data_IF_975043130820
#
_entry.id   IF_975043130820
#
_cell.length_a   1.000
_cell.length_b   1.000
_cell.length_c   1.000
_cell.angle_alpha   90.00
_cell.angle_beta   90.00
_cell.angle_gamma   90.00
#
_symmetry.space_group_name_H-M   'P 1'
#
loop_
_entity.id
_entity.type
_entity.pdbx_description
1 polymer ?
#
# COMPACT_ATOMS: atom_id res chain seq x y z
N UNK A 1 29.86 15.82 -34.03
CA UNK A 1 30.05 14.97 -32.72
C UNK A 1 28.98 14.00 -32.34
N UNK A 2 29.19 13.22 -32.30
CA UNK A 2 28.72 11.74 -31.99
C UNK A 2 28.14 11.31 -31.00
N UNK A 3 26.86 11.84 -30.59
CA UNK A 3 26.74 11.25 -28.87
C UNK A 3 26.77 10.01 -28.89
N UNK A 4 27.66 9.40 -27.84
CA UNK A 4 27.85 7.96 -27.44
C UNK A 4 26.35 7.49 -27.12
N UNK A 5 25.04 7.45 -27.30
CA UNK A 5 24.06 6.73 -27.14
C UNK A 5 22.88 7.57 -28.11
N UNK A 6 21.87 6.91 -28.96
CA UNK A 6 20.49 6.96 -29.38
C UNK A 6 19.25 7.71 -28.81
N UNK A 7 18.80 8.59 -29.27
CA UNK A 7 17.57 8.78 -29.21
C UNK A 7 17.01 7.89 -28.14
N UNK A 8 16.22 6.26 -28.94
CA UNK A 8 15.59 5.61 -28.14
C UNK A 8 16.58 4.83 -26.83
N UNK A 9 17.38 4.97 -26.61
CA UNK A 9 18.09 4.93 -25.30
C UNK A 9 17.80 6.11 -23.89
N UNK A 10 17.38 7.02 -24.22
CA UNK A 10 16.95 8.32 -23.55
C UNK A 10 15.54 7.89 -22.70
N UNK A 11 15.97 7.62 -21.41
CA UNK A 11 14.76 7.29 -20.56
C UNK A 11 14.04 8.88 -19.86
N UNK A 12 15.43 9.38 -19.74
CA UNK A 12 14.51 11.18 -19.44
C UNK A 12 15.48 11.95 -19.29
N UNK A 13 15.11 13.37 -19.62
CA UNK A 13 15.84 14.45 -19.67
C UNK A 13 15.10 15.48 -18.69
N UNK A 14 16.58 15.55 -17.76
CA UNK A 14 16.48 16.60 -16.47
C UNK A 14 16.82 18.01 -16.99
N UNK A 15 16.49 18.86 -16.96
CA UNK A 15 16.73 20.58 -17.14
C UNK A 15 16.69 20.97 -15.94
N UNK A 16 18.10 21.98 -15.36
CA UNK A 16 18.46 22.64 -14.30
C UNK A 16 18.75 23.94 -15.25
N UNK A 17 19.24 25.09 -14.25
CA UNK A 17 19.45 26.61 -15.01
C UNK A 17 20.59 26.33 -15.31
N UNK A 18 21.63 25.89 -14.64
CA UNK A 18 22.79 25.98 -15.27
C UNK A 18 23.31 24.32 -15.69
N UNK A 19 22.58 23.28 -15.82
CA UNK A 19 22.84 21.96 -16.29
C UNK A 19 21.82 21.33 -16.79
N UNK A 20 21.97 20.07 -17.77
CA UNK A 20 21.16 19.62 -18.11
C UNK A 20 21.57 18.28 -17.99
N UNK A 21 20.26 16.51 -17.50
CA UNK A 21 21.04 15.76 -17.50
C UNK A 21 20.19 14.64 -18.26
N UNK A 22 20.92 13.73 -18.83
CA UNK A 22 20.09 12.95 -19.72
C UNK A 22 20.35 11.31 -18.39
N UNK A 23 19.31 10.85 -19.05
CA UNK A 23 19.06 9.30 -18.00
C UNK A 23 18.70 8.61 -19.16
N UNK A 24 19.48 7.24 -19.35
CA UNK A 24 19.40 6.44 -19.98
C UNK A 24 18.72 5.01 -19.63
N UNK A 25 17.95 4.55 -20.59
CA UNK A 25 17.34 3.14 -20.25
C UNK A 25 17.85 2.14 -18.88
N UNK A 26 19.65 2.23 -19.30
CA UNK A 26 20.39 1.10 -18.90
C UNK A 26 20.91 2.06 -17.27
N UNK A 27 20.51 2.84 -17.05
CA UNK A 27 20.98 3.80 -15.84
C UNK A 27 22.14 4.51 -15.70
N UNK A 28 22.73 5.14 -16.68
CA UNK A 28 23.81 5.59 -16.89
C UNK A 28 23.19 6.99 -17.41
N UNK A 29 23.50 8.11 -16.75
CA UNK A 29 23.16 9.60 -16.64
C UNK A 29 24.55 10.33 -17.35
N UNK A 30 24.18 10.93 -18.09
CA UNK A 30 25.41 11.97 -18.90
C UNK A 30 24.92 14.08 -18.70
N UNK A 31 25.69 14.47 -18.52
CA UNK A 31 25.55 15.99 -18.07
C UNK A 31 25.57 16.67 -19.29
N UNK A 32 25.55 18.10 -18.91
CA UNK A 32 26.16 19.02 -19.82
C UNK A 32 25.99 20.31 -19.31
N UNK A 33 26.69 21.59 -19.43
CA UNK A 33 26.77 22.99 -19.07
C UNK A 33 27.71 23.39 -17.60
N UNK A 34 27.09 24.05 -16.78
CA UNK A 34 27.72 24.59 -15.86
C UNK A 34 28.16 23.15 -14.35
N UNK A 35 29.36 22.59 -14.65
CA UNK A 35 28.84 21.33 -13.89
C UNK A 35 30.30 21.21 -12.60
N UNK A 36 30.47 22.13 -12.30
CA UNK A 36 31.58 22.68 -11.13
C UNK A 36 31.11 22.54 -10.27
N UNK A 37 29.79 22.58 -9.56
CA UNK A 37 28.86 22.11 -8.30
C UNK A 37 28.77 20.43 -8.55
N UNK A 38 28.43 19.73 -9.64
CA UNK A 38 27.75 18.80 -9.49
C UNK A 38 28.81 17.29 -9.85
N UNK A 39 30.22 17.69 -9.72
CA UNK A 39 30.98 15.98 -10.30
C UNK A 39 31.92 16.28 -11.34
N UNK A 40 31.87 17.82 -11.80
CA UNK A 40 32.96 17.84 -12.62
C UNK A 40 33.90 19.28 -12.39
N UNK A 41 34.83 19.35 -13.00
CA UNK A 41 36.02 20.01 -12.47
C UNK A 41 36.01 21.43 -13.66
N UNK A 42 34.53 21.31 -14.56
CA UNK A 42 34.94 22.44 -15.22
C UNK A 42 33.66 22.80 -15.85
N UNK A 43 33.39 23.58 -17.17
CA UNK A 43 32.02 23.63 -17.65
C UNK A 43 32.21 22.77 -19.11
N UNK A 44 31.01 22.11 -19.00
CA UNK A 44 31.61 20.85 -19.72
C UNK A 44 30.26 21.31 -21.34
N UNK A 45 31.00 21.29 -22.09
CA UNK A 45 30.54 21.99 -23.76
C UNK A 45 29.46 21.03 -24.44
N UNK A 46 30.15 19.56 -23.94
CA UNK A 46 29.37 18.48 -24.49
C UNK A 46 28.92 17.61 -23.61
N UNK A 47 28.10 16.26 -23.80
CA UNK A 47 27.58 15.58 -22.73
C UNK A 47 28.70 14.86 -22.39
N UNK A 48 28.55 14.44 -20.74
CA UNK A 48 29.96 13.27 -20.26
C UNK A 48 29.50 12.63 -18.98
N UNK A 49 29.50 11.10 -19.54
CA UNK A 49 28.94 10.79 -18.18
C UNK A 49 29.67 10.70 -16.71
N UNK A 50 28.46 10.47 -16.24
CA UNK A 50 29.31 10.88 -14.33
C UNK A 50 30.33 9.40 -14.04
N UNK A 51 31.36 9.94 -13.43
CA UNK A 51 32.45 8.57 -13.43
C UNK A 51 32.36 7.97 -12.72
N UNK A 52 31.64 8.10 -11.79
CA UNK A 52 31.28 7.06 -10.64
C UNK A 52 30.28 6.38 -10.68
N UNK A 53 29.17 6.83 -11.90
CA UNK A 53 28.15 5.53 -12.25
C UNK A 53 28.78 5.00 -13.07
N UNK A 54 30.10 4.54 -13.54
CA UNK A 54 30.92 3.69 -14.02
C UNK A 54 31.23 2.87 -13.30
N UNK A 55 31.71 2.86 -12.59
CA UNK A 55 31.89 1.57 -11.41
C UNK A 55 30.79 1.02 -10.42
N UNK A 56 29.51 2.16 -10.31
CA UNK A 56 28.53 1.05 -9.00
C UNK A 56 27.41 0.29 -9.77
N UNK A 57 27.32 -0.16 -8.82
CA UNK A 57 25.87 -1.39 -9.42
C UNK A 57 24.79 -0.82 -9.31
N UNK A 58 24.43 1.03 -8.95
CA UNK A 58 23.37 1.45 -8.78
C UNK A 58 22.64 1.92 -9.87
N UNK A 59 21.88 1.12 -10.31
CA UNK A 59 20.68 1.58 -11.34
C UNK A 59 19.65 2.60 -11.36
N UNK A 60 19.94 3.57 -11.75
CA UNK A 60 18.93 4.88 -11.81
C UNK A 60 17.63 5.07 -12.50
N UNK A 61 16.65 5.00 -11.85
CA UNK A 61 15.42 5.11 -12.54
C UNK A 61 14.82 6.43 -12.55
N UNK A 62 15.38 7.76 -11.98
CA UNK A 62 14.56 8.98 -12.10
C UNK A 62 15.93 9.76 -11.87
N UNK A 63 15.95 10.88 -12.24
CA UNK A 63 16.58 12.44 -12.10
C UNK A 63 15.94 13.74 -12.33
N UNK A 64 15.94 14.67 -11.72
CA UNK A 64 15.80 15.84 -11.37
C UNK A 64 17.11 16.77 -11.44
N UNK A 65 16.91 18.27 -12.10
CA UNK A 65 17.60 19.73 -11.89
C UNK A 65 17.30 20.53 -11.03
N UNK A 66 18.18 21.10 -10.79
CA UNK A 66 17.74 22.92 -10.41
C UNK A 66 18.81 23.73 -10.60
N UNK A 67 18.39 24.60 -9.95
CA UNK A 67 19.67 25.81 -9.93
C UNK A 67 20.95 25.15 -10.38
N UNK A 68 21.66 24.78 -9.43
CA UNK A 68 23.12 23.94 -9.56
C UNK A 68 22.64 22.86 -8.94
N UNK A 69 22.03 21.86 -8.44
CA UNK A 69 21.91 20.97 -8.06
C UNK A 69 20.75 20.20 -9.04
N UNK A 70 21.48 18.61 -8.51
CA UNK A 70 20.80 17.27 -9.17
C UNK A 70 20.62 16.24 -7.98
N UNK A 71 19.45 15.74 -8.41
CA UNK A 71 18.88 14.37 -7.50
C UNK A 71 19.18 13.25 -8.29
N UNK A 72 19.31 12.10 -8.18
CA UNK A 72 19.12 10.85 -8.75
C UNK A 72 18.54 9.83 -7.52
N UNK A 73 17.97 8.93 -8.44
CA UNK A 73 16.52 8.15 -7.78
C UNK A 73 16.75 6.92 -8.45
N UNK A 74 17.67 5.56 -7.58
CA UNK A 74 17.80 4.63 -7.98
C UNK A 74 16.58 3.40 -7.91
N UNK A 75 16.53 2.34 -8.71
CA UNK A 75 15.67 1.10 -8.35
C UNK A 75 15.54 0.58 -7.24
N UNK A 76 16.36 0.40 -6.33
CA UNK A 76 17.12 -0.27 -4.77
C UNK A 76 16.35 1.18 -3.89
N UNK A 77 15.62 2.18 -4.44
CA UNK A 77 15.22 3.11 -3.38
C UNK A 77 16.51 4.12 -3.16
N UNK A 78 17.77 3.95 -3.29
CA UNK A 78 18.39 4.80 -2.79
C UNK A 78 18.45 6.35 -3.83
N UNK A 79 18.79 6.98 -2.64
CA UNK A 79 19.05 9.08 -2.96
C UNK A 79 20.22 9.29 -3.34
N UNK A 80 20.29 9.33 -4.22
CA UNK A 80 22.02 10.73 -4.95
C UNK A 80 21.61 12.03 -4.98
N UNK A 81 22.49 12.85 -4.49
CA UNK A 81 22.51 14.06 -4.93
C UNK A 81 24.02 14.73 -5.59
N UNK A 82 23.51 15.48 -5.91
CA UNK A 82 25.33 16.40 -6.45
C UNK A 82 24.37 17.79 -7.22
N UNK A 83 25.58 18.67 -6.77
CA UNK A 83 25.40 20.59 -6.50
C UNK A 83 25.70 20.65 -5.06
N UNK A 84 25.34 22.11 -5.25
CA UNK A 84 25.49 23.61 -4.23
C UNK A 84 24.42 23.16 -3.27
N UNK A 85 24.20 23.07 -2.34
CA UNK A 85 23.22 22.94 -1.46
C UNK A 85 23.20 23.81 -0.16
N UNK A 86 22.40 25.06 0.17
CA UNK A 86 22.65 26.07 1.13
C UNK A 86 24.37 26.50 1.90
N UNK A 87 24.94 25.66 2.22
CA UNK A 87 26.82 25.84 2.86
C UNK A 87 27.48 25.07 2.47
N UNK A 88 26.57 23.63 2.22
CA UNK A 88 27.40 22.69 1.35
C UNK A 88 27.58 22.59 -0.57
N UNK A 89 28.31 21.48 -0.16
CA UNK A 89 28.61 21.40 -2.12
C UNK A 89 28.43 19.64 -2.09
N UNK A 90 27.95 18.90 -2.84
CA UNK A 90 28.47 17.55 -3.27
C UNK A 90 28.44 17.28 -4.14
N UNK A 91 29.85 16.99 -4.87
CA UNK A 91 30.71 16.54 -5.90
C UNK A 91 31.96 15.60 -5.63
N UNK A 92 31.60 14.25 -6.00
CA UNK A 92 30.92 13.62 -6.79
C UNK A 92 29.85 13.81 -6.67
N UNK A 93 28.65 13.36 -7.30
CA UNK A 93 27.35 12.78 -6.94
C UNK A 93 27.53 11.88 -6.00
N UNK A 94 26.47 11.45 -4.66
CA UNK A 94 26.67 10.83 -3.24
C UNK A 94 25.38 10.52 -3.11
N UNK A 95 25.41 9.08 -2.55
CA UNK A 95 24.26 8.70 -1.54
C UNK A 95 24.10 9.28 -0.01
N UNK A 96 23.01 9.80 -0.08
CA UNK A 96 22.58 9.93 1.10
C UNK A 96 22.00 9.14 2.16
N UNK A 97 23.05 9.29 3.19
CA UNK A 97 22.77 8.48 4.60
C UNK A 97 21.63 8.58 5.63
N UNK A 98 21.02 9.85 5.44
CA UNK A 98 20.39 10.18 6.48
C UNK A 98 18.80 10.55 6.56
N UNK A 99 17.83 9.70 5.33
CA UNK A 99 16.87 9.79 5.26
C UNK A 99 16.32 8.13 6.28
N UNK A 100 15.92 8.48 7.34
CA UNK A 100 14.95 7.01 7.60
C UNK A 100 14.17 6.85 6.82
N UNK A 101 14.71 5.75 5.89
CA UNK A 101 13.50 5.44 4.76
C UNK A 101 12.91 4.49 5.67
N UNK A 102 11.63 4.84 6.00
CA UNK A 102 10.40 3.88 6.20
C UNK A 102 10.70 2.86 5.72
N UNK A 103 10.31 1.80 5.41
CA UNK A 103 10.45 0.75 4.30
C UNK A 103 8.79 0.37 3.51
N UNK A 104 8.02 1.28 4.02
CA UNK A 104 6.95 1.25 3.14
C UNK A 104 6.55 2.52 2.70
N UNK A 105 8.10 2.85 2.22
CA UNK A 105 7.32 4.48 1.01
C UNK A 105 8.71 4.25 0.26
N UNK A 106 7.85 3.64 -1.14
CA UNK A 106 8.64 3.78 -2.67
C UNK A 106 8.78 5.09 -3.14
N UNK A 107 9.97 5.62 -3.54
CA UNK A 107 10.05 7.02 -3.88
C UNK A 107 10.27 6.47 -5.55
N UNK A 108 9.09 7.19 -6.29
CA UNK A 108 8.64 7.11 -7.50
C UNK A 108 8.83 7.68 -8.52
N UNK A 109 9.64 9.51 -8.39
CA UNK A 109 10.00 10.52 -8.88
C UNK A 109 10.32 11.85 -8.42
N UNK A 110 11.40 12.03 -8.78
CA UNK A 110 12.09 13.30 -8.57
C UNK A 110 11.59 14.25 -9.29
N UNK A 111 10.53 15.44 -8.60
CA UNK A 111 9.60 16.09 -8.61
C UNK A 111 10.31 17.67 -9.21
N UNK A 112 11.68 17.90 -8.61
CA UNK A 112 11.78 19.90 -8.96
C UNK A 112 13.38 19.84 -7.36
N UNK A 113 13.93 20.81 -8.54
CA UNK A 113 15.26 21.69 -7.26
C UNK A 113 15.01 22.74 -7.33
N UNK A 114 14.83 23.51 -5.69
CA UNK A 114 15.10 24.95 -6.16
C UNK A 114 16.21 25.57 -6.27
N UNK A 115 16.52 26.73 -6.12
CA UNK A 115 18.26 27.37 -5.81
C UNK A 115 18.67 26.50 -5.51
N UNK A 116 18.21 25.63 -4.08
CA UNK A 116 19.80 25.13 -3.04
C UNK A 116 19.00 23.92 -2.57
N UNK A 117 17.55 23.16 -2.74
CA UNK A 117 16.86 22.26 -2.61
C UNK A 117 16.50 21.14 -3.69
N UNK A 118 16.34 20.03 -3.42
CA UNK A 118 16.05 19.00 -4.26
C UNK A 118 14.75 18.16 -3.44
N UNK A 119 14.04 18.46 -4.08
CA UNK A 119 12.28 17.90 -3.54
C UNK A 119 12.53 16.97 -4.44
N UNK A 120 12.10 15.38 -3.88
CA UNK A 120 11.66 14.06 -3.87
C UNK A 120 10.31 14.16 -3.62
N UNK A 121 9.18 13.46 -5.10
CA UNK A 121 7.88 12.99 -4.37
C UNK A 121 8.32 11.78 -3.91
N UNK A 122 7.74 11.80 -2.79
CA UNK A 122 7.28 10.68 -2.38
C UNK A 122 6.06 10.06 -2.94
N UNK A 123 5.90 8.83 -3.96
CA UNK A 123 4.80 8.49 -3.49
C UNK A 123 4.83 7.68 -2.64
N UNK A 124 4.18 8.27 -1.31
CA UNK A 124 3.71 6.50 -0.54
C UNK A 124 3.37 5.83 -1.97
N UNK A 125 3.46 4.78 -1.78
CA UNK A 125 2.97 3.74 -2.25
C UNK A 125 1.68 3.18 -1.17
N UNK A 126 0.73 4.04 -1.69
CA UNK A 126 -0.03 4.66 -0.55
C UNK A 126 -0.28 3.71 0.34
N UNK A 127 0.32 4.47 2.01
CA UNK A 127 0.78 3.22 2.84
C UNK A 127 -0.66 2.29 2.32
N UNK A 128 -0.19 1.20 2.09
CA UNK A 128 -1.18 0.03 1.72
C UNK A 128 -1.79 -0.49 3.38
N UNK A 129 -2.90 0.54 3.32
CA UNK A 129 -3.58 0.90 4.76
C UNK A 129 -3.90 -0.21 5.53
N UNK A 130 -4.98 -1.21 4.60
CA UNK A 130 -5.20 -2.24 5.22
C UNK A 130 -3.99 -3.09 5.13
N UNK A 131 -2.83 -3.19 4.30
CA UNK A 131 -1.78 -3.85 4.92
C UNK A 131 -1.20 -3.75 5.80
N UNK A 132 -1.05 -2.26 6.46
CA UNK A 132 -0.40 -1.98 7.87
C UNK A 132 -1.46 -2.55 8.81
N UNK A 133 -2.71 -2.28 9.06
CA UNK A 133 -3.50 -2.78 9.71
C UNK A 133 -3.64 -3.87 10.24
N UNK A 134 -3.73 -5.29 8.95
CA UNK A 134 -3.61 -6.21 9.10
C UNK A 134 -2.14 -6.68 9.55
N UNK A 135 -1.24 -5.86 9.39
CA UNK A 135 0.20 -6.24 9.83
C UNK A 135 -0.25 -6.04 11.60
N UNK A 136 -0.73 -5.01 11.87
CA UNK A 136 -0.73 -4.75 13.37
C UNK A 136 -1.42 -5.32 14.38
N UNK A 137 -2.59 -5.79 13.61
CA UNK A 137 -3.29 -7.51 14.07
C UNK A 137 -2.54 -8.61 14.35
N UNK A 138 -1.24 -8.95 13.33
CA UNK A 138 -0.85 -10.07 13.60
C UNK A 138 0.34 -9.73 14.78
N UNK A 139 0.56 -8.38 14.72
CA UNK A 139 2.25 -7.98 16.07
C UNK A 139 1.11 -8.21 17.17
N UNK A 140 -0.37 -7.96 17.52
CA UNK A 140 -0.83 -7.95 19.05
C UNK A 140 -1.70 -9.09 18.93
N UNK A 141 -1.76 -9.72 17.85
CA UNK A 141 -2.61 -11.07 17.79
C UNK A 141 -4.28 -11.29 18.15
N UNK A 142 -4.42 -9.75 18.03
CA UNK A 142 -6.33 -9.72 18.77
C UNK A 142 -7.15 -10.77 17.70
N UNK A 143 -8.04 -11.41 17.88
CA UNK A 143 -8.77 -12.16 17.08
C UNK A 143 -8.16 -13.10 16.68
N UNK A 144 -7.44 -13.48 16.74
CA UNK A 144 -7.12 -14.69 16.68
C UNK A 144 -7.65 -16.46 16.46
N UNK A 145 -7.86 -16.64 15.38
CA UNK A 145 -8.66 -18.18 15.63
C UNK A 145 -7.82 -19.27 16.05
N UNK A 146 -6.07 -19.15 15.71
CA UNK A 146 -5.54 -20.10 15.91
C UNK A 146 -3.48 -19.66 15.94
N UNK A 147 -2.98 -20.94 16.51
CA UNK A 147 -1.70 -20.09 16.18
C UNK A 147 -0.76 -21.23 15.33
N UNK A 148 0.56 -20.86 14.96
CA UNK A 148 1.73 -21.40 14.35
C UNK A 148 2.64 -21.64 14.93
N UNK A 149 3.40 -22.05 15.94
CA UNK A 149 4.73 -22.11 16.49
C UNK A 149 4.90 -20.88 17.71
N UNK A 150 3.15 -20.86 18.45
CA UNK A 150 2.75 -20.28 19.06
C UNK A 150 2.92 -18.38 18.94
N UNK A 151 2.65 -18.59 17.63
CA UNK A 151 2.70 -16.98 16.70
C UNK A 151 0.78 -17.31 16.68
N UNK A 152 -0.15 -16.10 17.00
CA UNK A 152 -1.41 -16.34 17.13
C UNK A 152 -2.01 -15.97 15.51
N UNK A 153 -2.61 -16.43 15.13
CA UNK A 153 -2.64 -16.42 13.21
C UNK A 153 -4.48 -16.48 12.57
N UNK A 154 -4.77 -16.25 12.10
CA UNK A 154 -6.33 -16.30 11.35
C UNK A 154 -6.47 -17.09 9.93
N UNK A 155 -6.92 -18.11 10.53
CA UNK A 155 -7.00 -19.09 9.89
C UNK A 155 -7.07 -18.98 8.26
N UNK A 156 -8.47 -17.87 7.92
CA UNK A 156 -8.96 -17.64 6.66
C UNK A 156 -8.12 -16.83 6.00
N UNK A 157 -7.41 -16.03 6.61
CA UNK A 157 -6.36 -15.24 5.57
C UNK A 157 -5.18 -16.22 5.31
N UNK A 158 -4.43 -16.90 6.08
CA UNK A 158 -3.28 -18.14 5.83
C UNK A 158 -3.99 -19.01 4.38
N UNK A 159 -5.36 -19.07 4.58
CA UNK A 159 -5.78 -20.23 3.47
C UNK A 159 -6.25 -19.39 2.20
N UNK A 160 -6.31 -18.23 2.50
CA UNK A 160 -6.89 -17.27 0.75
C UNK A 160 -5.38 -16.85 0.23
N UNK A 161 -4.34 -16.64 1.08
CA UNK A 161 -3.26 -16.05 0.67
C UNK A 161 -2.07 -17.44 0.06
N UNK A 162 -2.37 -18.58 0.89
CA UNK A 162 -1.66 -20.05 0.21
C UNK A 162 -2.28 -20.45 -0.46
N UNK A 163 -3.45 -20.90 -0.70
CA UNK A 163 -4.25 -21.28 -0.92
C UNK A 163 -4.73 -22.79 -1.47
N UNK A 164 -4.28 -23.06 0.07
CA UNK A 164 -4.09 -24.45 0.68
C UNK A 164 -5.27 -24.45 1.91
N UNK A 165 -5.16 -25.49 2.69
CA UNK A 165 -6.02 -26.08 4.09
C UNK A 165 -5.03 -25.24 5.01
N UNK A 166 -5.58 -24.97 5.63
CA UNK A 166 -4.92 -24.34 7.24
C UNK A 166 -3.83 -25.43 7.86
N UNK A 167 -4.46 -26.56 7.88
CA UNK A 167 -4.05 -27.65 8.87
C UNK A 167 -2.39 -28.41 7.91
N UNK A 168 -2.65 -28.22 6.84
CA UNK A 168 -1.38 -28.54 5.71
C UNK A 168 -0.49 -27.56 5.38
N UNK A 169 -0.72 -26.40 5.45
CA UNK A 169 0.61 -25.09 5.83
C UNK A 169 1.01 -25.41 7.58
N UNK A 170 0.07 -25.46 8.34
CA UNK A 170 0.63 -25.50 9.83
C UNK A 170 1.69 -26.38 10.04
N UNK A 171 1.30 -27.37 9.31
CA UNK A 171 2.04 -29.22 8.94
C UNK A 171 3.16 -29.17 8.84
N UNK A 172 3.44 -28.04 7.29
CA UNK A 172 4.52 -28.15 6.37
C UNK A 172 5.45 -27.03 7.64
N UNK A 173 4.80 -25.52 8.12
CA UNK A 173 5.69 -24.81 9.02
C UNK A 173 6.41 -25.25 9.82
N UNK A 174 5.43 -26.11 10.82
CA UNK A 174 6.07 -26.62 11.82
C UNK A 174 6.94 -27.59 12.12
N UNK A 175 7.18 -28.29 10.84
CA UNK A 175 8.09 -29.60 10.59
C UNK A 175 9.30 -29.20 9.57
N UNK A 176 9.03 -28.02 8.79
CA UNK A 176 10.59 -27.20 7.98
C UNK A 176 10.63 -26.03 8.14
N UNK A 177 10.12 -25.59 8.95
CA UNK A 177 10.83 -23.60 9.20
C UNK A 177 10.86 -23.49 10.52
N UNK A 178 11.68 -22.83 10.63
CA UNK A 178 12.31 -21.78 12.11
C UNK A 178 11.33 -20.72 12.29
N UNK A 179 11.26 -20.63 13.52
CA UNK A 179 10.93 -19.20 13.77
C UNK A 179 10.17 -17.65 13.06
N UNK A 180 12.01 -17.99 12.71
CA UNK A 180 11.93 -16.50 12.05
C UNK A 180 11.64 -16.90 10.94
N UNK A 181 11.57 -17.95 9.71
CA UNK A 181 11.23 -18.20 8.74
C UNK A 181 9.83 -17.86 8.50
N UNK A 182 8.92 -18.56 9.31
CA UNK A 182 7.44 -18.46 9.97
C UNK A 182 7.02 -16.71 10.27
N UNK A 183 7.93 -15.83 10.71
CA UNK A 183 7.37 -14.79 10.82
C UNK A 183 8.18 -13.92 9.79
N UNK A 184 8.89 -13.99 8.86
CA UNK A 184 8.91 -13.74 7.55
C UNK A 184 7.47 -13.81 6.79
N UNK A 185 7.77 -15.11 6.28
CA UNK A 185 6.21 -15.45 5.76
C UNK A 185 5.30 -15.17 6.62
N UNK A 186 4.62 -14.30 7.68
CA UNK A 186 3.69 -14.14 8.11
C UNK A 186 3.16 -12.65 7.72
N UNK A 187 4.48 -11.95 7.55
CA UNK A 187 4.54 -10.70 7.04
C UNK A 187 4.10 -10.37 5.84
N UNK A 188 4.54 -11.36 4.71
CA UNK A 188 3.96 -11.02 3.66
C UNK A 188 2.46 -11.44 3.22
N UNK A 189 2.16 -12.72 4.12
CA UNK A 189 0.73 -13.27 4.28
C UNK A 189 0.02 -11.79 4.80
N UNK A 190 -0.17 -11.01 5.57
CA UNK A 190 -0.41 -9.55 6.49
C UNK A 190 -0.22 -8.75 5.84
N UNK A 191 0.79 -8.35 4.88
CA UNK A 191 1.10 -7.15 4.53
C UNK A 191 1.67 -6.95 3.23
N UNK A 192 1.90 -7.99 2.58
CA UNK A 192 2.43 -8.35 0.88
C UNK A 192 3.90 -7.74 1.71
N UNK A 193 4.93 -7.51 2.54
CA UNK A 193 6.20 -6.98 3.28
C UNK A 193 6.83 -7.29 2.41
N UNK A 194 8.08 -7.04 1.35
CA UNK A 194 9.37 -7.28 0.91
C UNK A 194 10.00 -7.97 2.03
N UNK A 195 10.55 -8.95 1.92
CA UNK A 195 11.33 -9.90 2.91
C UNK A 195 12.64 -10.40 2.03
N UNK A 196 13.77 -10.43 2.58
CA UNK A 196 14.73 -11.04 2.22
C UNK A 196 14.15 -12.80 1.28
N UNK A 197 14.71 -12.36 -0.47
CA UNK A 197 13.36 -13.24 -1.49
C UNK A 197 14.09 -15.20 -1.12
N UNK A 198 14.81 -15.13 -0.83
CA UNK A 198 15.23 -16.61 -1.35
C UNK A 198 14.35 -17.63 -0.53
N UNK A 199 14.32 -17.19 1.08
CA UNK A 199 13.92 -18.46 1.66
C UNK A 199 12.26 -18.45 1.68
N UNK A 200 11.73 -17.25 1.89
CA UNK A 200 10.53 -17.18 1.68
C UNK A 200 9.94 -17.52 0.09
N UNK A 201 10.44 -17.55 -0.95
CA UNK A 201 10.07 -17.58 -2.02
C UNK A 201 10.20 -19.48 -1.86
N UNK A 202 11.14 -19.71 -1.38
CA UNK A 202 11.22 -21.31 -1.63
C UNK A 202 10.02 -21.96 -0.99
N UNK A 203 9.81 -21.51 0.28
CA UNK A 203 8.52 -21.71 0.59
C UNK A 203 7.16 -21.83 0.27
N UNK A 204 6.93 -20.50 -0.12
CA UNK A 204 6.08 -20.61 -0.96
C UNK A 204 5.68 -20.94 -2.50
N UNK A 205 6.84 -21.60 -3.18
CA UNK A 205 6.84 -22.53 -4.09
C UNK A 205 6.80 -24.20 -3.81
N UNK A 206 6.93 -24.30 -3.18
CA UNK A 206 6.52 -25.52 -2.22
C UNK A 206 4.83 -25.57 -2.16
N UNK A 207 3.91 -24.24 -1.91
CA UNK A 207 2.67 -24.42 -2.00
C UNK A 207 2.35 -24.13 -3.09
N UNK A 208 3.12 -24.15 -4.52
CA UNK A 208 2.72 -24.13 -5.96
C UNK A 208 2.28 -22.40 -6.05
N UNK A 209 3.29 -21.15 -5.36
CA UNK A 209 3.12 -20.18 -5.53
C UNK A 209 4.31 -19.29 -6.25
N UNK A 210 4.41 -19.27 -7.46
CA UNK A 210 5.88 -18.70 -7.91
C UNK A 210 5.31 -17.05 -8.65
N UNK A 211 6.16 -16.32 -8.11
CA UNK A 211 6.43 -14.95 -8.74
C UNK A 211 5.39 -14.44 -7.64
N UNK A 212 4.97 -14.22 -6.49
CA UNK A 212 3.86 -13.91 -5.77
C UNK A 212 3.24 -12.57 -6.19
N UNK A 213 4.34 -11.82 -6.47
CA UNK A 213 4.23 -10.22 -6.75
C UNK A 213 3.30 -10.20 -7.94
N UNK A 214 3.47 -10.63 -8.94
CA UNK A 214 2.79 -10.97 -10.28
C UNK A 214 1.31 -11.62 -10.32
N UNK A 215 1.29 -12.49 -9.20
CA UNK A 215 -0.02 -13.30 -9.55
C UNK A 215 -0.85 -13.30 -8.54
N UNK A 216 -0.66 -12.46 -7.12
CA UNK A 216 -1.61 -12.25 -5.90
C UNK A 216 -1.35 -11.33 -5.16
N UNK A 217 -2.24 -9.92 -5.01
CA UNK A 217 -2.30 -9.03 -3.85
C UNK A 217 -3.10 -9.57 -2.77
N UNK A 218 -2.77 -8.96 -1.40
CA UNK A 218 -3.91 -9.01 -0.28
C UNK A 218 -5.00 -8.30 -0.79
N UNK A 219 -5.05 -7.36 -1.13
CA UNK A 219 -6.41 -6.94 -1.69
C UNK A 219 -7.21 -7.84 -2.60
N UNK A 220 -6.59 -8.04 -3.43
CA UNK A 220 -7.19 -9.40 -4.37
C UNK A 220 -7.91 -10.41 -3.93
N UNK A 221 -6.76 -11.13 -2.45
CA UNK A 221 -7.32 -12.19 -2.24
C UNK A 221 -8.31 -12.03 -0.75
N UNK A 222 -8.56 -10.65 -0.78
CA UNK A 222 -9.40 -9.88 0.71
C UNK A 222 -10.54 -9.99 -0.14
N UNK A 223 -10.71 -9.42 -1.29
CA UNK A 223 -11.96 -9.08 -1.94
C UNK A 223 -12.99 -10.25 -2.21
N UNK A 224 -12.06 -11.55 -2.53
CA UNK A 224 -13.02 -13.00 -2.49
C UNK A 224 -13.72 -13.26 -1.15
N UNK A 225 -13.24 -12.68 -0.04
CA UNK A 225 -13.64 -13.03 1.49
C UNK A 225 -14.94 -11.66 2.06
N UNK A 226 -15.32 -10.88 0.93
CA UNK A 226 -16.20 -9.63 1.13
C UNK A 226 -17.31 -10.92 0.79
N UNK A 227 -18.45 -10.78 2.15
CA UNK A 227 -19.93 -10.70 2.19
C UNK A 227 -19.50 -13.10 1.43
N UNK A 228 -18.44 -13.80 2.05
CA UNK A 228 -18.56 -15.19 1.70
C UNK A 228 -19.00 -15.80 3.33
N UNK A 229 -19.88 -16.16 2.81
CA UNK A 229 -20.62 -17.26 4.02
C UNK A 229 -20.22 -18.37 4.41
N UNK A 230 -19.61 -18.83 3.37
CA UNK A 230 -18.52 -20.15 4.06
C UNK A 230 -17.10 -19.69 4.79
N UNK A 231 -16.76 -18.42 4.83
CA UNK A 231 -15.69 -18.29 5.74
C UNK A 231 -15.99 -17.33 7.15
N UNK A 232 -16.99 -16.60 6.51
CA UNK A 232 -17.10 -15.52 7.73
C UNK A 232 -17.19 -15.68 9.13
N UNK A 233 -16.93 -14.89 10.31
CA UNK A 233 -17.14 -15.41 11.71
C UNK A 233 -17.94 -14.91 12.11
N UNK A 234 -18.76 -14.00 11.66
CA UNK A 234 -19.85 -13.26 12.29
C UNK A 234 -20.53 -12.73 11.05
N UNK A 235 -21.86 -11.65 11.77
CA UNK A 235 -23.00 -11.37 10.75
C UNK A 235 -23.17 -9.96 10.86
N UNK A 236 -23.44 -8.59 9.97
CA UNK A 236 -24.11 -7.66 10.70
C UNK A 236 -25.10 -7.64 9.95
N UNK A 237 -26.32 -7.11 10.70
CA UNK A 237 -27.70 -7.42 10.88
C UNK A 237 -27.93 -5.79 10.42
N UNK A 238 -28.71 -5.62 9.17
CA UNK A 238 -28.61 -4.05 8.77
C UNK A 238 -30.02 -3.67 8.65
N UNK A 239 -30.93 -2.62 8.77
CA UNK A 239 -31.95 -2.51 8.09
C UNK A 239 -32.07 -2.36 6.95
N UNK A 240 -33.12 -2.36 6.68
CA UNK A 240 -33.63 -2.89 4.80
C UNK A 240 -34.71 -1.95 5.00
N UNK A 241 -34.36 -0.44 4.70
CA UNK A 241 -35.64 0.50 3.98
C UNK A 241 -36.33 0.54 3.00
N UNK A 242 -35.95 -0.33 2.20
CA UNK A 242 -36.19 -0.47 0.65
C UNK A 242 -37.99 -1.10 0.67
N UNK A 243 -38.82 -0.77 1.26
CA UNK A 243 -40.46 -1.01 1.06
C UNK A 243 -41.33 0.24 0.62
N UNK A 244 -41.67 0.23 -0.82
CA UNK A 244 -42.54 0.79 -1.34
C UNK A 244 -43.98 0.93 -1.02
N UNK A 245 -44.41 1.96 -0.36
CA UNK A 245 -46.08 1.64 -0.05
C UNK A 245 -46.98 0.92 -0.83
N UNK A 246 -47.06 -0.13 -0.94
CA UNK A 246 -48.37 -0.57 -1.14
C UNK A 246 -49.64 -0.73 -0.61
N UNK A 247 -50.53 0.25 -0.84
CA UNK A 247 -51.76 0.20 0.01
C UNK A 247 -52.15 -0.58 0.92
N UNK A 248 -52.25 -0.11 2.46
CA UNK A 248 -53.60 -0.41 3.13
C UNK A 248 -53.55 -2.53 3.32
N UNK A 249 -52.84 -2.97 4.52
CA UNK A 249 -53.65 -3.25 5.94
C UNK A 249 -52.84 -3.12 6.83
N UNK A 250 -53.46 -3.07 8.44
CA UNK A 250 -52.94 -3.16 9.77
C UNK A 250 -51.76 -4.53 9.99
N UNK A 251 -50.86 -5.00 9.48
CA UNK A 251 -50.11 -6.02 9.76
C UNK A 251 -49.00 -5.34 10.67
N UNK A 252 -48.50 -6.15 11.73
CA UNK A 252 -47.28 -5.50 12.83
C UNK A 252 -46.12 -5.73 11.18
N UNK A 253 -45.68 -3.84 10.75
CA UNK A 253 -44.37 -4.12 10.43
C UNK A 253 -43.23 -4.97 11.15
N UNK A 254 -43.13 -6.16 10.64
CA UNK A 254 -41.87 -6.97 10.68
C UNK A 254 -40.73 -6.12 9.55
N UNK A 255 -40.10 -5.36 10.60
CA UNK A 255 -38.45 -4.68 10.37
C UNK A 255 -37.62 -5.96 9.58
N UNK A 256 -37.53 -6.15 8.10
CA UNK A 256 -36.81 -6.48 7.54
C UNK A 256 -35.57 -6.29 7.64
N UNK A 257 -34.51 -7.65 8.31
CA UNK A 257 -33.02 -7.41 8.20
C UNK A 257 -32.43 -7.90 7.69
N UNK A 258 -31.20 -7.50 7.30
CA UNK A 258 -30.43 -8.06 5.89
C UNK A 258 -29.00 -8.48 6.62
N UNK A 259 -28.57 -9.43 6.52
CA UNK A 259 -27.47 -10.47 7.20
C UNK A 259 -26.59 -10.46 5.96
N UNK A 260 -25.31 -9.79 6.30
CA UNK A 260 -24.08 -9.10 6.08
C UNK A 260 -23.12 -10.21 6.64
N UNK A 261 -22.60 -11.29 5.94
CA UNK A 261 -21.52 -11.99 6.41
C UNK A 261 -20.36 -11.39 6.37
N UNK A 262 -19.54 -11.08 7.68
CA UNK A 262 -17.96 -10.44 7.59
C UNK A 262 -17.11 -10.84 8.57
N UNK A 263 -16.02 -10.74 8.64
CA UNK A 263 -14.80 -11.31 9.29
C UNK A 263 -14.48 -9.96 10.30
N UNK A 264 -14.39 -10.59 11.75
CA UNK A 264 -14.33 -9.48 12.86
C UNK A 264 -12.83 -9.09 12.77
N UNK A 265 -11.97 -9.52 12.34
CA UNK A 265 -10.40 -9.32 11.83
C UNK A 265 -10.08 -8.04 11.36
N UNK A 266 -10.86 -8.14 10.30
CA UNK A 266 -10.89 -7.09 8.95
C UNK A 266 -11.87 -6.08 9.75
N UNK A 267 -12.58 -5.86 10.20
CA UNK A 267 -13.78 -4.95 11.11
C UNK A 267 -12.87 -4.46 11.95
N UNK A 268 -12.53 -4.85 12.95
CA UNK A 268 -11.53 -4.60 14.26
C UNK A 268 -10.27 -3.86 13.55
N UNK A 269 -9.48 -4.50 13.09
CA UNK A 269 -8.18 -3.75 12.46
C UNK A 269 -8.68 -2.38 11.75
N UNK A 270 -10.24 -2.22 11.07
CA UNK A 270 -10.24 -1.06 9.96
C UNK A 270 -11.02 -0.35 10.95
N UNK A 271 -11.79 -0.16 12.17
CA UNK A 271 -12.43 0.18 12.56
C UNK A 271 -12.35 0.26 14.38
N UNK A 272 -12.02 1.18 14.76
CA UNK A 272 -12.27 1.65 16.24
C UNK A 272 -13.38 1.06 16.77
N UNK A 273 -14.56 1.03 16.37
CA UNK A 273 -15.68 1.22 16.30
C UNK A 273 -15.92 -0.49 16.76
N UNK A 274 -15.74 -1.06 15.85
CA UNK A 274 -15.73 -2.75 16.09
C UNK A 274 -14.77 -2.95 16.61
N UNK A 275 -13.67 -2.54 16.86
CA UNK A 275 -12.83 -3.13 17.84
C UNK A 275 -12.89 -3.20 18.90
N UNK A 276 -13.62 -1.89 19.85
CA UNK A 276 -13.83 -1.86 20.91
C UNK A 276 -15.05 -2.47 21.33
N UNK A 277 -15.85 -2.62 20.06
CA UNK A 277 -17.05 -3.59 20.28
C UNK A 277 -17.12 -5.18 20.72
N UNK A 278 -15.74 -5.59 19.81
CA UNK A 278 -15.51 -7.08 19.88
C UNK A 278 -14.66 -7.36 21.08
N UNK A 279 -13.95 -6.27 21.77
CA UNK A 279 -13.29 -6.55 22.64
C UNK A 279 -13.96 -6.03 24.83
N UNK A 280 -15.31 -5.43 24.38
CA UNK A 280 -16.28 -5.33 25.51
C UNK A 280 -17.44 -6.27 25.47
N UNK A 281 -17.75 -7.20 24.21
CA UNK A 281 -18.11 -8.13 24.12
C UNK A 281 -17.90 -9.45 24.90
N UNK A 282 -18.65 -9.39 26.13
CA UNK A 282 -17.94 -10.83 27.24
C UNK A 282 -18.58 -12.41 26.47
N UNK A 283 -18.86 -12.08 25.41
CA UNK A 283 -19.47 -13.21 24.42
C UNK A 283 -18.93 -13.72 24.03
N UNK A 284 -18.16 -15.01 24.17
CA UNK A 284 -17.06 -15.47 23.23
C UNK A 284 -18.09 -16.23 21.89
N UNK A 285 -19.30 -16.39 22.08
CA UNK A 285 -20.11 -16.68 21.10
C UNK A 285 -21.18 -15.90 20.20
N UNK A 286 -21.02 -14.54 20.29
CA UNK A 286 -21.80 -13.65 19.78
C UNK A 286 -21.59 -13.84 18.24
N UNK A 287 -22.26 -14.04 17.46
CA UNK A 287 -22.15 -14.35 15.87
C UNK A 287 -22.64 -13.11 15.12
N UNK A 288 -23.62 -12.53 16.16
CA UNK A 288 -24.41 -11.52 14.93
C UNK A 288 -24.68 -10.22 16.07
N UNK A 289 -24.73 -8.93 14.79
CA UNK A 289 -25.02 -7.80 16.07
C UNK A 289 -25.80 -7.27 15.27
N UNK A 290 -27.23 -6.52 15.50
CA UNK A 290 -27.54 -5.23 14.99
C UNK A 290 -26.72 -4.06 14.63
N UNK A 291 -26.79 -3.43 13.57
CA UNK A 291 -26.15 -2.17 13.08
C UNK A 291 -26.92 -1.15 13.58
N UNK A 292 -26.78 0.34 14.61
CA UNK A 292 -27.45 1.15 14.69
C UNK A 292 -26.93 1.96 13.84
N UNK A 293 -26.24 2.61 12.93
CA UNK A 293 -26.14 3.91 12.67
C UNK A 293 -27.11 4.54 12.09
N UNK A 294 -28.45 3.97 11.45
CA UNK A 294 -29.45 4.62 10.66
C UNK A 294 -28.97 4.79 9.16
N UNK A 295 -28.02 3.78 9.02
CA UNK A 295 -27.73 4.39 7.47
C UNK A 295 -28.57 2.64 6.68
N UNK A 296 -28.41 3.17 5.30
CA UNK A 296 -28.99 2.37 4.19
C UNK A 296 -27.95 1.21 4.13
N UNK A 297 -28.71 0.21 3.82
CA UNK A 297 -28.45 -1.40 3.15
C UNK A 297 -26.67 -1.05 2.60
N UNK A 298 -27.00 -0.57 1.57
CA UNK A 298 -26.36 0.47 0.35
C UNK A 298 -24.87 1.17 0.63
N UNK A 299 -25.13 1.59 1.95
CA UNK A 299 -24.30 2.38 2.10
C UNK A 299 -23.30 2.16 3.55
N UNK A 300 -24.04 0.99 4.02
CA UNK A 300 -23.22 -0.23 4.76
C UNK A 300 -22.51 -0.96 4.05
N UNK A 301 -23.33 -1.58 2.85
CA UNK A 301 -22.17 -2.41 1.92
C UNK A 301 -20.60 -1.49 1.01
N UNK A 302 -20.98 -0.22 1.11
CA UNK A 302 -19.79 0.84 0.56
C UNK A 302 -18.75 0.71 1.43
N UNK A 303 -19.09 0.96 3.05
CA UNK A 303 -18.54 1.05 4.51
C UNK A 303 -17.56 -1.12 4.19
N UNK A 304 -18.27 -1.59 3.85
CA UNK A 304 -17.78 -2.90 4.33
C UNK A 304 -16.64 -3.46 3.11
N UNK A 305 -17.25 -2.82 2.08
CA UNK A 305 -16.23 -3.03 0.72
C UNK A 305 -15.18 -2.27 0.89
N UNK A 306 -15.49 -1.05 1.57
CA UNK A 306 -14.09 -0.42 1.60
C UNK A 306 -13.33 -0.81 2.69
N UNK A 307 -13.62 -1.29 3.53
CA UNK A 307 -12.25 -2.02 4.43
C UNK A 307 -11.86 -3.21 3.87
N UNK A 308 -12.46 -3.96 3.20
CA UNK A 308 -11.43 -5.07 2.66
C UNK A 308 -10.95 -5.16 1.97
N UNK A 309 -10.93 -3.52 0.71
CA UNK A 309 -10.32 -3.68 -0.22
C UNK A 309 -10.03 -2.15 -0.39
N UNK A 310 -9.65 -0.92 0.91
CA UNK A 310 -9.34 0.05 0.23
C UNK A 310 -10.06 0.84 -0.91
N UNK A 311 -11.20 0.72 -1.51
CA UNK A 311 -11.88 1.09 -2.28
C UNK A 311 -13.50 1.59 -1.98
N UNK A 312 -14.00 2.67 -2.70
CA UNK A 312 -14.96 3.13 -2.39
C UNK A 312 -15.48 2.73 -3.84
N UNK A 313 -16.57 1.44 -4.09
CA UNK A 313 -17.08 1.45 -5.43
C UNK A 313 -18.31 2.63 -5.70
N UNK A 314 -17.49 3.49 -6.86
CA UNK A 314 -18.43 4.62 -7.45
C UNK A 314 -19.70 3.61 -8.13
N UNK A 315 -21.02 3.47 -8.28
CA UNK A 315 -21.89 3.21 -8.77
C UNK A 315 -22.58 4.29 -9.61
N UNK A 316 -23.37 4.16 -10.66
CA UNK A 316 -23.77 4.92 -11.87
C UNK A 316 -24.75 5.97 -11.24
N UNK A 317 -25.51 5.19 -10.02
CA UNK A 317 -26.93 6.45 -9.48
C UNK A 317 -25.94 7.41 -8.29
N UNK A 318 -24.91 7.15 -7.75
CA UNK A 318 -24.59 8.19 -6.70
C UNK A 318 -23.23 9.33 -7.41
N UNK A 319 -23.68 10.29 -7.10
CA UNK A 319 -22.74 11.72 -7.53
C UNK A 319 -21.72 11.84 -6.94
N UNK A 320 -20.76 12.68 -6.85
CA UNK A 320 -19.16 12.37 -6.52
C UNK A 320 -19.18 13.08 -4.82
N UNK A 321 -20.26 14.00 -5.03
CA UNK A 321 -20.86 14.85 -3.97
C UNK A 321 -21.45 14.50 -2.99
N UNK A 322 -22.47 13.14 -3.35
CA UNK A 322 -22.92 12.53 -2.52
C UNK A 322 -22.46 11.45 -1.60
N UNK A 323 -21.69 10.30 -2.03
CA UNK A 323 -20.65 9.82 -1.60
C UNK A 323 -19.53 10.25 -0.90
N UNK A 324 -19.48 11.21 -1.42
CA UNK A 324 -17.89 12.27 -0.05
C UNK A 324 -19.20 12.58 1.43
N UNK A 325 -20.59 13.41 1.29
CA UNK A 325 -21.34 13.62 2.31
C UNK A 325 -21.54 12.60 3.28
N UNK A 326 -21.70 11.33 3.00
CA UNK A 326 -22.12 10.42 3.33
C UNK A 326 -20.72 9.44 4.53
N UNK A 327 -19.70 9.13 2.99
CA UNK A 327 -18.31 8.90 3.85
C UNK A 327 -17.83 9.69 4.90
N UNK A 328 -18.03 10.79 5.06
CA UNK A 328 -17.64 11.71 6.48
C UNK A 328 -18.10 11.61 7.20
N UNK A 329 -19.54 10.91 6.91
CA UNK A 329 -20.06 10.62 8.45
C UNK A 329 -19.98 9.48 8.91
N UNK A 330 -19.27 8.09 7.64
CA UNK A 330 -19.62 6.58 7.90
C UNK A 330 -18.00 6.85 8.83
N UNK A 331 -16.89 7.56 8.22
CA UNK A 331 -15.71 7.87 9.09
C UNK A 331 -15.80 7.79 10.84
N UNK A 332 -16.13 9.15 11.01
CA UNK A 332 -16.76 9.67 12.03
C UNK A 332 -17.37 8.45 13.20
N UNK A 333 -18.28 8.22 12.46
CA UNK A 333 -19.45 7.08 13.34
C UNK A 333 -18.54 5.43 13.66
N UNK A 334 -17.95 5.12 12.52
CA UNK A 334 -17.39 4.04 12.56
C UNK A 334 -15.83 4.01 13.21
N UNK A 335 -15.21 5.37 13.32
CA UNK A 335 -13.82 5.88 13.95
C UNK A 335 -12.81 4.66 12.67
N UNK A 336 -13.04 5.07 11.33
CA UNK A 336 -12.20 4.03 10.86
C UNK A 336 -10.48 4.53 10.78
N UNK A 337 -9.84 3.42 10.57
CA UNK A 337 -8.15 3.33 11.03
C UNK A 337 -7.46 3.52 9.18
N UNK A 338 -6.44 4.07 9.18
CA UNK A 338 -5.90 5.09 10.00
C UNK A 338 -6.79 6.65 9.28
N UNK A 339 -6.55 7.51 10.28
CA UNK A 339 -6.79 8.96 10.18
C UNK A 339 -6.38 9.86 8.67
N UNK A 340 -6.65 8.93 7.63
CA UNK A 340 -6.16 9.28 6.06
C UNK A 340 -7.09 10.35 5.81
N UNK A 341 -6.54 11.50 5.09
CA UNK A 341 -7.51 12.56 4.70
C UNK A 341 -8.58 11.83 3.40
N UNK A 342 -9.57 11.80 3.96
CA UNK A 342 -10.74 11.07 3.13
C UNK A 342 -10.51 11.88 1.85
N UNK A 343 -9.79 12.96 1.62
CA UNK A 343 -10.25 13.89 0.31
C UNK A 343 -9.15 12.73 -0.51
N UNK A 344 -7.49 12.57 0.47
CA UNK A 344 -6.85 11.65 -0.84
C UNK A 344 -7.19 10.15 -1.56
N UNK A 345 -7.98 10.17 -0.89
CA UNK A 345 -8.82 8.36 -1.60
C UNK A 345 -10.00 8.94 -2.58
N UNK A 346 -11.06 10.04 -1.95
CA UNK A 346 -11.67 10.70 -2.96
C UNK A 346 -11.29 11.00 -4.59
N UNK A 347 -10.21 12.33 -4.26
CA UNK A 347 -9.27 12.47 -5.33
C UNK A 347 -8.81 11.36 -6.48
N UNK A 348 -8.43 10.40 -6.00
CA UNK A 348 -8.06 8.94 -6.61
C UNK A 348 -9.30 8.32 -7.37
N UNK A 349 -10.69 7.68 -6.65
CA UNK A 349 -11.57 7.61 -7.12
C UNK A 349 -12.30 8.01 -7.94
N UNK A 350 -11.91 9.17 -8.44
CA UNK A 350 -12.45 10.31 -9.35
C UNK A 350 -11.45 10.52 -10.74
N UNK A 351 -10.47 9.81 -10.74
CA UNK A 351 -9.55 9.58 -11.57
C UNK A 351 -9.04 8.25 -12.32
N UNK A 352 -9.89 7.23 -11.50
CA UNK A 352 -10.30 6.44 -12.56
C UNK A 352 -11.64 5.81 -13.17
#
# INVERSE_FOLDING_TARGET
>A
MELEFSANEIKKIAIGVSHTIILLNDGRAYVVGSTNSTGFASRLNKFEQYPQFKNNNTIFKDVACGYSSSGFLAENNEIWVAGRFKSNTISPPAKLTNLEQNSNISLNTLVASGSNQVFFALELDLINYLNQDLLNLLENGSFADCQIQSIPVHKVLIQIRIGKSFDEVKKYLEENCTLKEIKDLLKWIYGDQRINFKRTNEILNNFGIENPKETKTLKSDLKKLLFDENTSDFTLMVQNDEYEEEEEEEEEEEEEEEELPVHKFILAARSGLFLNMFQNLDQKNLKKVKDYSNKSLETIELLISFLYTDEIPITADHDQEFIKEEFEDIVEYYQLNPKIPILDIFEKCAKN
#
